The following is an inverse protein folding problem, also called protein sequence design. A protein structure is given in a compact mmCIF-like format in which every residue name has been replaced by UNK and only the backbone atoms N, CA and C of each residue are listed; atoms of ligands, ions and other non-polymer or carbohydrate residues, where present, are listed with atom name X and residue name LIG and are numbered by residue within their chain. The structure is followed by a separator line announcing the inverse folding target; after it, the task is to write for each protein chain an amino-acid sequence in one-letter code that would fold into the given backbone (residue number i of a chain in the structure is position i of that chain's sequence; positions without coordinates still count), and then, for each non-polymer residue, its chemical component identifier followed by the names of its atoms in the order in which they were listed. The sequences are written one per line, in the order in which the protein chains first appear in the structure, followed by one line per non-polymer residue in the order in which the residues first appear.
data_IF_165294192142
#
_entry.id   IF_165294192142
#
_cell.length_a   1.000
_cell.length_b   1.000
_cell.length_c   1.000
_cell.angle_alpha   90.00
_cell.angle_beta   90.00
_cell.angle_gamma   90.00
#
_symmetry.space_group_name_H-M   'P 1'
#
loop_
_entity.id
_entity.type
_entity.pdbx_description
1 polymer ?
#
# COMPACT_ATOMS: atom_id res chain seq x y z
N UNK A 1 -21.15 23.26 67.69
CA UNK A 1 -20.52 24.19 65.89
C UNK A 1 -21.69 23.51 64.91
N UNK A 2 -22.69 24.05 64.17
CA UNK A 2 -23.21 23.38 63.75
C UNK A 2 -23.50 25.20 63.03
N UNK A 3 -23.25 24.35 61.90
CA UNK A 3 -23.09 24.74 60.36
C UNK A 3 -24.69 24.98 59.78
N UNK A 4 -25.01 26.13 59.63
CA UNK A 4 -26.45 26.65 59.08
C UNK A 4 -26.39 26.86 57.52
N UNK A 5 -27.33 26.07 57.26
CA UNK A 5 -27.85 26.79 55.43
C UNK A 5 -28.13 27.38 55.33
N UNK A 6 -27.93 28.57 54.27
CA UNK A 6 -28.77 29.57 54.20
C UNK A 6 -28.93 29.25 52.33
N UNK A 7 -30.22 28.83 51.91
CA UNK A 7 -30.54 28.50 50.51
C UNK A 7 -31.17 30.45 50.18
N UNK A 8 -30.73 31.14 49.42
CA UNK A 8 -31.09 32.43 48.62
C UNK A 8 -31.89 31.63 47.78
N UNK A 9 -33.29 31.96 47.79
CA UNK A 9 -34.18 31.87 47.08
C UNK A 9 -33.94 33.23 45.73
N UNK A 10 -33.60 32.90 44.41
CA UNK A 10 -33.70 34.07 43.47
C UNK A 10 -35.17 33.89 42.99
N UNK A 11 -35.86 35.10 42.27
CA UNK A 11 -37.15 34.56 42.08
C UNK A 11 -37.26 34.41 40.10
N UNK A 12 -37.82 33.69 40.14
CA UNK A 12 -38.51 33.73 38.67
C UNK A 12 -39.49 35.09 38.80
N UNK A 13 -39.09 35.16 37.98
CA UNK A 13 -40.62 36.53 36.91
C UNK A 13 -40.16 35.95 35.76
N UNK A 14 -41.23 35.64 35.65
CA UNK A 14 -41.80 35.20 34.11
C UNK A 14 -41.86 36.99 33.44
N UNK A 15 -40.81 36.69 32.30
CA UNK A 15 -41.49 37.85 31.04
C UNK A 15 -41.29 36.63 29.69
N UNK A 16 -42.43 35.82 29.79
CA UNK A 16 -42.61 35.29 28.47
C UNK A 16 -42.77 35.86 27.79
N UNK A 17 -41.91 36.71 26.89
CA UNK A 17 -40.83 36.94 25.17
C UNK A 17 -40.97 35.62 24.84
N UNK A 18 -42.04 35.01 23.36
CA UNK A 18 -41.71 33.90 22.93
C UNK A 18 -40.78 33.44 22.06
N UNK A 19 -40.12 32.83 22.37
CA UNK A 19 -38.84 32.69 21.13
C UNK A 19 -39.55 31.03 20.62
N UNK A 20 -38.65 31.21 19.29
CA UNK A 20 -38.93 30.04 18.57
C UNK A 20 -38.19 29.00 18.94
N UNK A 21 -36.98 29.20 19.39
CA UNK A 21 -36.03 27.94 19.80
C UNK A 21 -35.44 28.04 21.30
N UNK A 22 -35.23 27.02 21.82
CA UNK A 22 -34.50 27.18 23.46
C UNK A 22 -33.33 25.95 23.38
N UNK A 23 -32.47 26.44 24.23
CA UNK A 23 -31.57 26.22 25.25
C UNK A 23 -31.74 24.44 25.42
N UNK A 24 -31.41 23.48 24.35
CA UNK A 24 -31.64 22.40 24.77
C UNK A 24 -31.00 21.49 23.73
N UNK A 25 -31.00 19.78 24.56
CA UNK A 25 -31.08 18.49 24.21
C UNK A 25 -31.84 18.57 22.59
N UNK A 26 -30.48 17.98 21.43
CA UNK A 26 -31.41 17.88 20.13
C UNK A 26 -31.03 16.01 19.69
N UNK A 27 -31.85 15.70 18.68
CA UNK A 27 -31.64 14.60 17.93
C UNK A 27 -31.85 14.69 16.31
N UNK A 28 -30.91 14.23 15.56
CA UNK A 28 -30.78 14.54 14.31
C UNK A 28 -31.01 13.36 13.56
N UNK A 29 -31.88 12.94 12.53
CA UNK A 29 -31.28 11.90 11.79
C UNK A 29 -31.36 12.29 9.80
N UNK A 30 -30.36 12.05 9.63
CA UNK A 30 -30.60 12.38 7.96
C UNK A 30 -29.98 11.73 7.16
N UNK A 31 -29.93 11.97 5.64
CA UNK A 31 -29.52 11.23 4.74
C UNK A 31 -28.50 12.23 4.21
N UNK A 32 -26.79 11.42 3.84
CA UNK A 32 -25.77 12.05 3.41
C UNK A 32 -25.42 11.43 1.73
N UNK A 33 -25.68 12.32 1.07
CA UNK A 33 -24.71 12.26 -0.39
C UNK A 33 -23.18 12.70 -0.48
N UNK A 34 -22.68 11.50 -0.77
CA UNK A 34 -20.85 12.60 -0.95
C UNK A 34 -20.65 11.82 -2.02
N UNK A 35 -19.40 12.70 -2.96
CA UNK A 35 -18.96 12.51 -3.96
C UNK A 35 -17.51 11.84 -3.67
N UNK A 36 -17.49 10.29 -3.99
CA UNK A 36 -15.87 9.84 -3.06
C UNK A 36 -14.86 9.35 -4.85
N UNK A 37 -13.98 9.91 -4.55
CA UNK A 37 -12.92 9.56 -5.03
C UNK A 37 -11.82 8.63 -4.83
N UNK A 38 -11.79 7.19 -6.11
CA UNK A 38 -10.83 6.31 -5.89
C UNK A 38 -9.98 6.29 -7.14
N UNK A 39 -8.53 6.93 -6.55
CA UNK A 39 -7.58 7.21 -7.41
C UNK A 39 -6.12 5.99 -6.98
N UNK A 40 -6.17 5.29 -8.20
CA UNK A 40 -5.67 4.30 -8.43
C UNK A 40 -4.30 4.77 -9.18
N UNK A 41 -3.05 4.83 -8.40
CA UNK A 41 -1.98 4.42 -9.11
C UNK A 41 -1.16 3.55 -9.07
N UNK A 42 -0.82 2.94 -10.24
CA UNK A 42 -0.09 1.69 -10.31
C UNK A 42 -1.13 0.34 -9.75
N UNK A 43 -1.55 -0.16 -10.40
CA UNK A 43 -2.59 -1.57 -10.64
C UNK A 43 -2.19 -2.65 -9.81
N UNK A 44 -2.41 -3.05 -8.05
CA UNK A 44 -1.75 -3.94 -7.66
C UNK A 44 -1.98 -5.23 -7.70
N UNK A 45 -2.88 -5.97 -8.68
CA UNK A 45 -3.09 -7.26 -8.97
C UNK A 45 -2.71 -7.37 -10.46
N UNK A 46 -2.25 -6.57 -11.27
CA UNK A 46 -1.45 -6.98 -12.13
C UNK A 46 -0.01 -6.63 -11.75
N UNK A 47 0.34 -6.33 -10.15
CA UNK A 47 1.84 -6.32 -9.56
C UNK A 47 2.07 -7.73 -8.65
N UNK A 48 1.37 -8.80 -8.46
CA UNK A 48 1.14 -10.06 -8.22
C UNK A 48 2.39 -10.63 -9.06
N UNK A 49 1.79 -11.32 -10.37
CA UNK A 49 2.59 -11.66 -11.22
C UNK A 49 3.64 -10.89 -11.93
N UNK A 50 3.68 -9.19 -11.79
CA UNK A 50 5.19 -8.78 -11.70
C UNK A 50 5.90 -9.06 -11.03
N UNK A 51 5.65 -8.82 -9.73
CA UNK A 51 6.02 -9.02 -8.60
C UNK A 51 7.05 -10.35 -8.91
N UNK A 52 6.41 -11.36 -9.07
CA UNK A 52 6.68 -12.88 -9.19
C UNK A 52 7.73 -12.80 -10.67
N UNK A 53 7.53 -11.80 -11.72
CA UNK A 53 8.53 -11.94 -12.64
C UNK A 53 9.42 -11.09 -12.22
N UNK A 54 9.62 -10.12 -11.51
CA UNK A 54 10.60 -9.21 -10.82
C UNK A 54 11.38 -9.83 -9.41
N UNK A 55 11.12 -10.89 -9.06
CA UNK A 55 11.39 -11.46 -8.30
C UNK A 55 12.99 -12.83 -8.66
N UNK A 56 11.92 -13.61 -9.86
CA UNK A 56 12.61 -14.65 -10.67
C UNK A 56 13.74 -13.58 -11.40
N UNK A 57 13.33 -12.61 -11.78
CA UNK A 57 14.54 -12.35 -12.86
C UNK A 57 15.75 -11.55 -11.89
N UNK A 58 15.32 -11.07 -10.53
CA UNK A 58 16.68 -10.62 -9.89
C UNK A 58 17.58 -11.82 -9.27
N UNK A 59 16.64 -12.73 -9.20
CA UNK A 59 17.28 -14.43 -8.73
C UNK A 59 18.14 -14.77 -9.94
N UNK A 60 17.58 -14.71 -11.31
CA UNK A 60 18.55 -14.99 -12.06
C UNK A 60 19.56 -13.88 -12.25
N UNK A 61 19.78 -13.14 -12.53
CA UNK A 61 20.85 -11.87 -12.18
C UNK A 61 21.65 -12.36 -11.70
N UNK A 62 21.35 -12.91 -10.01
CA UNK A 62 21.80 -12.86 -8.57
C UNK A 62 23.01 -14.15 -9.19
N UNK A 63 22.14 -15.54 -9.91
CA UNK A 63 23.04 -16.32 -10.05
C UNK A 63 24.05 -16.37 -11.37
N UNK A 64 23.60 -15.52 -12.06
CA UNK A 64 24.42 -14.88 -13.41
C UNK A 64 25.89 -14.20 -13.01
N UNK A 65 25.41 -13.31 -11.89
CA UNK A 65 26.67 -12.71 -11.38
C UNK A 65 27.11 -13.88 -10.57
N UNK A 66 26.93 -15.10 -10.01
CA UNK A 66 27.60 -15.67 -9.14
C UNK A 66 28.96 -16.78 -10.69
N UNK A 67 27.99 -16.65 -11.24
CA UNK A 67 29.02 -17.84 -12.80
C UNK A 67 29.69 -16.64 -13.43
N UNK A 68 29.57 -15.49 -13.24
CA UNK A 68 30.78 -14.20 -13.79
C UNK A 68 31.73 -14.44 -12.68
N UNK A 69 31.63 -14.24 -11.43
CA UNK A 69 32.66 -14.31 -10.51
C UNK A 69 33.53 -15.47 -10.27
N UNK A 70 33.09 -16.88 -10.71
CA UNK A 70 33.76 -18.30 -11.11
C UNK A 70 33.78 -18.50 -12.50
N UNK A 71 34.16 -17.56 -13.04
CA UNK A 71 34.60 -17.69 -14.60
C UNK A 71 35.80 -16.55 -14.36
N UNK A 72 35.56 -15.93 -13.96
CA UNK A 72 37.27 -14.52 -13.20
C UNK A 72 37.70 -15.49 -12.57
N UNK A 73 37.34 -16.55 -11.16
CA UNK A 73 38.40 -17.12 -10.50
C UNK A 73 38.75 -18.13 -10.91
N UNK A 74 38.29 -18.81 -12.23
CA UNK A 74 38.98 -19.80 -12.58
C UNK A 74 40.35 -20.38 -13.08
N UNK A 75 41.23 -18.91 -13.35
CA UNK A 75 42.36 -18.94 -13.73
C UNK A 75 43.34 -19.27 -12.54
N UNK A 76 42.88 -19.02 -11.37
CA UNK A 76 43.00 -19.52 -9.75
C UNK A 76 43.04 -20.93 -9.75
N UNK A 77 41.77 -21.47 -10.21
CA UNK A 77 41.61 -22.81 -9.75
C UNK A 77 42.50 -24.11 -10.71
N UNK A 78 42.60 -23.47 -12.03
CA UNK A 78 43.63 -23.74 -12.69
C UNK A 78 45.12 -23.68 -12.43
N UNK A 79 45.66 -22.33 -11.93
CA UNK A 79 46.72 -22.81 -11.11
C UNK A 79 46.99 -23.64 -10.05
N UNK A 80 45.60 -23.93 -9.36
CA UNK A 80 45.74 -24.51 -8.46
C UNK A 80 46.20 -26.18 -8.62
N UNK A 81 45.32 -26.65 -9.15
CA UNK A 81 45.42 -27.56 -10.17
C UNK A 81 46.62 -27.91 -10.65
N UNK A 82 47.46 -26.89 -11.48
CA UNK A 82 48.84 -27.28 -12.28
C UNK A 82 49.62 -27.93 -10.80
N UNK A 83 49.70 -26.70 -10.14
CA UNK A 83 50.60 -27.31 -8.68
C UNK A 83 51.01 -27.97 -7.74
N UNK A 84 48.95 -28.39 -7.79
CA UNK A 84 48.88 -29.73 -6.85
C UNK A 84 49.41 -31.08 -7.95
N UNK A 85 49.37 -30.70 -9.35
CA UNK A 85 50.19 -32.42 -9.62
C UNK A 85 51.22 -32.16 -9.97
N UNK A 86 52.05 -31.22 -10.14
CA UNK A 86 53.33 -30.69 -9.80
C UNK A 86 54.27 -31.45 -8.21
N UNK A 87 53.76 -31.21 -7.69
CA UNK A 87 53.78 -31.79 -6.00
C UNK A 87 53.60 -33.26 -5.58
N UNK A 88 52.88 -34.02 -6.96
CA UNK A 88 52.41 -34.88 -6.64
C UNK A 88 52.71 -36.16 -5.57
N UNK A 89 54.44 -36.15 -5.97
CA UNK A 89 54.84 -36.93 -5.70
C UNK A 89 55.45 -36.91 -4.29
N UNK A 90 54.51 -36.12 -3.10
CA UNK A 90 54.57 -35.70 -1.68
C UNK A 90 53.50 -35.90 -1.12
N UNK A 91 52.58 -35.95 -1.93
CA UNK A 91 50.95 -36.37 -1.16
C UNK A 91 50.46 -37.73 -0.57
N UNK A 92 50.06 -37.58 0.88
CA UNK A 92 49.69 -38.70 0.95
C UNK A 92 48.32 -39.24 0.57
N UNK A 93 47.62 -40.74 0.80
CA UNK A 93 46.96 -41.31 0.26
C UNK A 93 45.66 -40.62 0.21
N UNK A 94 45.21 -39.80 1.66
CA UNK A 94 44.34 -39.33 1.88
C UNK A 94 43.93 -37.86 1.02
N UNK A 95 45.33 -37.44 1.11
CA UNK A 95 45.46 -35.60 0.17
C UNK A 95 45.27 -36.14 -1.58
N UNK A 96 45.36 -37.36 -1.86
CA UNK A 96 45.32 -37.81 -3.22
C UNK A 96 43.75 -37.39 -3.99
N UNK A 97 43.34 -38.27 -2.59
CA UNK A 97 42.02 -38.65 -2.36
C UNK A 97 41.21 -36.81 -2.54
N UNK A 98 41.39 -36.01 -2.32
CA UNK A 98 41.12 -35.26 -1.66
C UNK A 98 40.93 -33.73 -3.28
N UNK A 99 42.01 -34.43 -3.74
CA UNK A 99 42.63 -33.72 -4.88
C UNK A 99 41.63 -34.12 -5.92
N UNK A 100 41.37 -35.60 -6.26
CA UNK A 100 40.56 -36.59 -7.28
C UNK A 100 38.96 -35.99 -7.17
N UNK A 101 38.78 -35.50 -5.87
CA UNK A 101 37.48 -34.70 -5.49
C UNK A 101 37.46 -33.35 -5.65
N UNK A 102 38.09 -32.77 -5.80
CA UNK A 102 38.49 -31.28 -6.48
C UNK A 102 38.62 -30.91 -7.80
N UNK A 103 39.25 -31.59 -8.47
CA UNK A 103 39.18 -31.92 -9.50
C UNK A 103 37.77 -32.16 -10.24
N UNK A 104 37.18 -33.75 -9.84
CA UNK A 104 35.70 -33.65 -10.33
C UNK A 104 35.24 -32.91 -10.30
N UNK A 105 34.54 -32.04 -8.69
CA UNK A 105 33.71 -30.80 -8.60
C UNK A 105 34.50 -30.03 -9.45
N UNK A 106 35.93 -29.21 -10.02
CA UNK A 106 36.04 -28.57 -10.87
C UNK A 106 35.66 -28.57 -12.27
N UNK A 107 35.53 -29.92 -12.98
CA UNK A 107 34.97 -30.25 -14.22
C UNK A 107 33.49 -29.78 -14.13
N UNK A 108 32.62 -30.31 -13.39
CA UNK A 108 31.29 -30.05 -12.90
C UNK A 108 31.25 -28.74 -13.27
N UNK A 109 31.49 -27.50 -11.92
CA UNK A 109 31.59 -26.66 -11.93
C UNK A 109 31.95 -25.53 -13.56
N UNK A 110 32.43 -26.34 -14.73
CA UNK A 110 32.83 -25.53 -15.59
C UNK A 110 32.17 -26.40 -16.52
N UNK A 111 31.26 -27.14 -16.63
CA UNK A 111 29.95 -27.54 -17.02
C UNK A 111 28.56 -26.93 -16.70
N UNK A 112 28.41 -26.73 -15.84
CA UNK A 112 27.41 -25.58 -15.02
C UNK A 112 28.22 -24.31 -16.17
N UNK A 113 28.84 -23.59 -15.59
CA UNK A 113 29.12 -22.43 -16.61
C UNK A 113 29.07 -22.65 -17.85
N UNK A 114 29.31 -23.27 -18.61
CA UNK A 114 29.17 -23.41 -20.26
C UNK A 114 27.71 -23.93 -20.37
N UNK A 115 27.22 -24.39 -19.35
CA UNK A 115 24.99 -24.20 -19.77
C UNK A 115 24.94 -22.66 -19.55
N UNK A 116 25.09 -22.36 -18.75
CA UNK A 116 24.80 -21.08 -18.21
C UNK A 116 25.18 -19.55 -19.00
N UNK A 117 26.25 -20.18 -20.15
CA UNK A 117 27.06 -18.61 -20.37
C UNK A 117 26.63 -18.97 -21.91
N UNK A 118 25.38 -19.90 -22.52
CA UNK A 118 25.17 -19.44 -24.37
C UNK A 118 25.45 -20.96 -24.53
N UNK A 119 25.61 -22.19 -23.50
CA UNK A 119 25.63 -23.38 -24.01
C UNK A 119 26.37 -24.20 -25.17
N UNK A 120 26.65 -25.37 -25.58
CA UNK A 120 27.91 -25.99 -26.54
C UNK A 120 27.47 -25.47 -27.68
N UNK A 121 27.02 -24.79 -27.98
CA UNK A 121 26.22 -23.92 -29.49
C UNK A 121 27.31 -22.94 -29.49
N UNK A 122 27.54 -22.12 -28.08
CA UNK A 122 28.88 -20.56 -27.89
C UNK A 122 29.84 -21.27 -27.68
N UNK A 123 30.41 -22.77 -26.94
CA UNK A 123 31.41 -23.26 -26.50
C UNK A 123 31.87 -24.38 -27.04
N UNK A 124 31.99 -24.61 -28.11
CA UNK A 124 31.53 -25.97 -28.67
C UNK A 124 33.31 -27.11 -28.41
N UNK A 125 34.05 -26.15 -28.32
CA UNK A 125 35.89 -26.66 -28.19
C UNK A 125 35.87 -26.90 -26.81
N UNK A 126 35.51 -26.05 -25.97
CA UNK A 126 35.38 -25.75 -24.33
C UNK A 126 34.77 -27.62 -24.13
N UNK A 127 33.61 -27.69 -24.07
CA UNK A 127 32.99 -29.15 -24.28
C UNK A 127 33.60 -30.26 -24.74
N UNK A 128 34.33 -30.36 -25.96
CA UNK A 128 35.41 -30.97 -26.47
C UNK A 128 36.52 -31.58 -25.45
N UNK A 129 37.04 -30.31 -25.03
CA UNK A 129 38.03 -30.19 -23.88
C UNK A 129 37.39 -31.41 -22.71
N UNK A 130 36.72 -30.67 -22.44
CA UNK A 130 35.81 -31.28 -21.13
C UNK A 130 35.30 -32.67 -21.07
N UNK A 131 34.44 -33.21 -22.14
CA UNK A 131 34.32 -34.27 -22.28
C UNK A 131 35.95 -35.26 -22.21
N UNK A 132 36.50 -35.08 -22.82
CA UNK A 132 38.30 -35.31 -23.06
C UNK A 132 39.12 -35.75 -22.34
N UNK A 133 38.54 -34.82 -20.83
CA UNK A 133 39.66 -35.23 -19.89
C UNK A 133 38.76 -35.57 -18.79
N UNK A 134 37.77 -35.74 -18.88
CA UNK A 134 36.48 -37.14 -18.28
C UNK A 134 36.54 -38.73 -18.51
N UNK A 135 37.20 -38.51 -19.68
CA UNK A 135 37.43 -40.11 -20.20
C UNK A 135 38.23 -40.76 -19.53
N UNK A 136 38.27 -42.29 -18.87
CA UNK A 136 39.48 -42.87 -17.96
C UNK A 136 40.82 -43.35 -18.98
N UNK A 137 41.70 -42.21 -18.09
CA UNK A 137 43.39 -42.13 -18.95
C UNK A 137 44.06 -42.71 -18.04
N UNK A 138 44.78 -44.30 -17.88
CA UNK A 138 46.09 -44.58 -17.34
C UNK A 138 47.57 -43.93 -17.39
N UNK A 139 47.34 -43.03 -18.63
CA UNK A 139 48.62 -42.50 -18.85
C UNK A 139 48.67 -41.17 -18.36
N UNK A 140 49.33 -40.76 -17.37
CA UNK A 140 49.60 -39.45 -16.49
C UNK A 140 49.74 -38.29 -17.56
N UNK A 141 50.71 -38.58 -18.64
CA UNK A 141 51.20 -37.40 -19.52
C UNK A 141 50.15 -37.17 -20.59
N UNK A 142 48.82 -38.00 -20.79
CA UNK A 142 47.64 -38.00 -21.71
C UNK A 142 46.85 -36.87 -20.86
N UNK A 143 46.77 -37.14 -19.49
CA UNK A 143 45.70 -36.34 -18.33
C UNK A 143 46.47 -34.96 -18.87
N UNK A 144 47.80 -34.93 -18.37
CA UNK A 144 48.38 -33.39 -18.63
C UNK A 144 48.19 -32.48 -19.19
N UNK A 145 48.29 -33.60 -21.10
CA UNK A 145 48.43 -32.52 -22.12
C UNK A 145 46.47 -32.22 -22.29
N UNK A 146 45.53 -33.49 -22.00
CA UNK A 146 44.53 -33.09 -21.53
C UNK A 146 43.79 -32.00 -20.63
N UNK A 147 44.19 -31.69 -19.82
CA UNK A 147 44.00 -30.57 -19.23
C UNK A 147 44.85 -29.53 -19.46
N UNK A 148 45.86 -28.81 -19.79
CA UNK A 148 46.28 -28.00 -20.68
C UNK A 148 45.39 -27.56 -22.27
N UNK A 149 44.94 -28.84 -23.03
CA UNK A 149 44.35 -28.43 -23.65
C UNK A 149 43.03 -27.81 -22.75
N UNK A 150 42.07 -28.32 -21.58
CA UNK A 150 40.69 -27.89 -21.23
C UNK A 150 41.25 -26.04 -20.65
N UNK A 151 42.52 -25.92 -20.27
CA UNK A 151 42.65 -24.89 -19.93
C UNK A 151 43.11 -23.27 -21.16
N UNK A 152 43.72 -23.84 -21.91
CA UNK A 152 43.83 -23.40 -23.17
C UNK A 152 42.52 -22.97 -23.70
N UNK A 153 41.41 -23.87 -24.38
CA UNK A 153 40.22 -24.19 -24.28
C UNK A 153 38.95 -23.00 -23.22
N UNK A 154 38.98 -23.20 -22.55
CA UNK A 154 38.43 -22.59 -21.22
C UNK A 154 38.91 -20.55 -21.46
N UNK A 155 40.28 -20.57 -21.48
CA UNK A 155 40.58 -19.30 -21.32
C UNK A 155 40.29 -18.48 -23.19
N UNK A 156 39.86 -19.26 -24.12
CA UNK A 156 40.13 -18.68 -25.31
C UNK A 156 38.61 -18.63 -25.30
N UNK A 157 37.31 -19.28 -24.66
CA UNK A 157 35.77 -19.67 -24.14
C UNK A 157 35.49 -18.24 -23.22
N UNK A 158 36.48 -17.33 -22.50
CA UNK A 158 36.31 -16.89 -21.02
C UNK A 158 35.79 -15.24 -21.55
N UNK A 159 35.85 -14.50 -22.93
CA UNK A 159 35.62 -13.49 -22.53
C UNK A 159 33.74 -13.36 -23.42
N UNK A 160 34.09 -14.39 -24.55
CA UNK A 160 32.74 -15.02 -24.91
C UNK A 160 31.55 -15.09 -23.87
N UNK A 161 32.26 -16.35 -22.85
CA UNK A 161 31.00 -16.91 -21.79
C UNK A 161 30.90 -15.39 -21.14
N UNK A 162 31.68 -14.61 -20.41
CA UNK A 162 31.65 -13.26 -20.26
C UNK A 162 30.81 -12.29 -21.04
N UNK A 163 30.84 -12.05 -22.05
CA UNK A 163 30.12 -11.20 -22.60
C UNK A 163 28.78 -11.84 -23.09
N UNK A 164 28.39 -13.39 -23.59
CA UNK A 164 27.23 -13.66 -23.40
C UNK A 164 26.25 -13.51 -22.26
N UNK A 165 27.12 -13.71 -20.53
CA UNK A 165 26.01 -13.34 -19.58
C UNK A 165 26.16 -12.05 -19.45
N UNK A 166 26.57 -10.67 -19.68
CA UNK A 166 26.55 -9.84 -19.42
C UNK A 166 24.89 -9.51 -20.31
N UNK A 167 25.51 -9.77 -21.83
CA UNK A 167 23.80 -9.79 -22.87
C UNK A 167 22.67 -10.40 -22.17
N UNK A 168 22.80 -11.69 -21.17
CA UNK A 168 21.20 -12.27 -20.83
C UNK A 168 21.67 -11.41 -19.66
N UNK A 169 22.36 -10.51 -19.07
CA UNK A 169 21.66 -9.69 -17.77
C UNK A 169 21.07 -8.24 -18.18
N UNK A 170 21.56 -8.00 -19.52
CA UNK A 170 21.01 -6.53 -20.19
C UNK A 170 19.70 -7.07 -20.74
N UNK A 171 19.61 -8.22 -21.34
CA UNK A 171 18.09 -8.43 -21.97
C UNK A 171 17.04 -8.58 -20.56
N UNK A 172 17.41 -8.98 -19.35
CA UNK A 172 16.49 -9.04 -18.60
C UNK A 172 16.75 -7.81 -17.82
N UNK A 173 17.50 -7.30 -17.58
CA UNK A 173 17.15 -5.37 -17.07
C UNK A 173 16.38 -4.78 -18.02
N UNK A 174 16.23 -4.97 -19.26
CA UNK A 174 15.49 -4.45 -20.42
C UNK A 174 14.17 -4.49 -20.54
N UNK A 175 13.97 -5.82 -20.22
CA UNK A 175 12.68 -6.85 -20.35
C UNK A 175 12.10 -5.74 -18.69
N UNK A 176 12.71 -6.17 -17.60
CA UNK A 176 12.32 -5.12 -16.48
C UNK A 176 11.60 -3.94 -16.41
N UNK A 177 12.61 -2.97 -17.16
CA UNK A 177 12.93 -1.70 -17.32
C UNK A 177 11.44 -1.26 -18.79
N UNK A 178 11.01 -2.17 -19.28
CA UNK A 178 10.14 -1.97 -20.50
C UNK A 178 8.64 -2.68 -19.78
N UNK A 179 8.60 -3.29 -18.43
CA UNK A 179 7.07 -3.33 -17.60
C UNK A 179 6.88 -1.76 -17.32
N UNK A 180 5.83 -1.43 -18.11
CA UNK A 180 4.85 0.00 -18.16
C UNK A 180 4.48 0.22 -16.44
N UNK A 181 5.24 1.33 -16.24
CA UNK A 181 5.27 1.48 -14.31
C UNK A 181 3.70 2.45 -14.35
N UNK A 182 2.64 2.51 -15.22
CA UNK A 182 2.11 3.76 -15.13
C UNK A 182 0.39 3.56 -15.59
N UNK A 183 -0.10 2.73 -15.12
CA UNK A 183 -1.75 2.34 -14.97
C UNK A 183 -2.40 3.11 -13.92
N UNK A 184 -2.79 4.53 -14.37
CA UNK A 184 -3.48 5.53 -13.88
C UNK A 184 -4.80 5.29 -13.51
N UNK A 185 -5.43 5.15 -12.90
CA UNK A 185 -7.01 4.87 -12.71
C UNK A 185 -7.91 5.61 -11.96
N UNK A 186 -8.61 6.66 -12.36
CA UNK A 186 -9.38 7.39 -11.49
C UNK A 186 -10.60 7.25 -11.93
N UNK A 187 -11.09 6.49 -10.61
CA UNK A 187 -12.84 6.57 -10.78
C UNK A 187 -13.45 7.37 -9.53
N UNK A 188 -14.48 7.85 -10.43
CA UNK A 188 -15.45 9.02 -9.29
C UNK A 188 -16.96 7.90 -9.51
N UNK A 189 -16.62 7.44 -7.70
CA UNK A 189 -17.87 6.85 -7.54
C UNK A 189 -18.74 8.05 -6.45
N UNK A 190 -20.10 7.49 -6.61
CA UNK A 190 -21.31 8.00 -5.59
C UNK A 190 -21.37 7.37 -4.47
N UNK A 191 -20.86 7.78 -3.17
CA UNK A 191 -21.22 6.95 -1.96
C UNK A 191 -22.93 7.90 -1.13
N UNK A 192 -23.58 6.76 -0.71
CA UNK A 192 -24.97 7.21 -0.26
C UNK A 192 -24.99 7.06 1.42
N UNK A 193 -25.17 7.46 2.55
CA UNK A 193 -25.28 6.99 3.89
C UNK A 193 -26.48 7.52 4.60
N UNK A 194 -26.67 7.48 5.85
CA UNK A 194 -26.68 7.95 6.77
C UNK A 194 -26.40 8.99 7.89
N UNK A 195 -26.71 9.61 8.69
CA UNK A 195 -26.01 10.82 9.64
C UNK A 195 -27.07 10.53 10.75
N UNK A 196 -26.38 10.29 12.15
CA UNK A 196 -27.27 10.63 13.43
C UNK A 196 -26.38 11.15 14.53
N UNK A 197 -27.07 12.17 14.55
CA UNK A 197 -26.47 13.40 15.32
C UNK A 197 -27.06 13.38 16.97
N UNK A 198 -26.86 13.91 18.20
CA UNK A 198 -27.12 13.96 19.58
C UNK A 198 -26.25 15.03 19.58
N UNK A 199 -26.92 16.20 20.40
CA UNK A 199 -26.13 17.71 20.76
C UNK A 199 -27.03 18.33 21.94
N UNK A 200 -26.30 19.84 21.82
CA UNK A 200 -27.19 20.64 22.71
C UNK A 200 -27.22 21.94 21.99
N UNK A 201 -27.91 22.48 21.92
CA UNK A 201 -27.96 23.88 21.22
C UNK A 201 -27.52 25.06 22.54
N UNK A 202 -26.71 25.90 22.80
CA UNK A 202 -26.73 26.67 23.37
C UNK A 202 -26.38 27.93 22.97
N UNK A 203 -27.64 28.87 23.07
CA UNK A 203 -27.98 30.56 22.45
C UNK A 203 -27.33 31.34 23.57
N UNK A 204 -26.49 32.07 23.44
CA UNK A 204 -25.93 33.38 24.01
C UNK A 204 -27.02 34.73 23.94
N UNK A 205 -27.73 34.70 23.14
CA UNK A 205 -28.09 36.05 23.24
C UNK A 205 -29.52 36.35 23.33
N UNK A 206 -29.82 37.56 24.14
CA UNK A 206 -31.43 37.59 25.10
C UNK A 206 -32.33 37.54 23.49
N UNK A 207 -31.94 37.57 22.40
CA UNK A 207 -32.70 37.60 20.74
C UNK A 207 -32.52 36.10 20.61
N UNK A 208 -31.88 35.36 21.18
CA UNK A 208 -31.08 33.57 20.05
C UNK A 208 -30.96 33.73 19.17
N UNK A 209 -30.64 34.64 18.44
CA UNK A 209 -29.83 34.91 17.17
C UNK A 209 -28.68 35.01 17.03
N UNK A 210 -27.65 34.20 18.04
CA UNK A 210 -26.80 33.48 18.30
C UNK A 210 -25.96 32.47 19.15
N UNK A 211 -25.52 31.47 18.42
CA UNK A 211 -25.62 30.29 19.32
C UNK A 211 -24.14 28.87 19.48
N UNK A 212 -23.87 28.55 20.09
CA UNK A 212 -22.82 27.67 19.66
C UNK A 212 -23.60 25.86 20.27
N UNK A 213 -23.54 25.28 18.81
CA UNK A 213 -23.74 23.41 18.87
C UNK A 213 -22.52 22.89 18.99
N UNK A 214 -22.12 21.86 20.45
CA UNK A 214 -21.83 20.80 20.54
C UNK A 214 -22.38 19.27 19.83
N UNK A 215 -21.55 18.61 19.28
CA UNK A 215 -22.36 17.36 19.30
C UNK A 215 -21.65 15.84 19.33
N UNK A 216 -22.03 14.82 18.97
CA UNK A 216 -21.90 14.08 18.53
C UNK A 216 -22.10 13.23 17.29
N UNK A 217 -21.59 12.56 16.55
CA UNK A 217 -22.22 12.58 15.29
C UNK A 217 -21.99 10.77 14.74
N UNK A 218 -22.58 10.25 13.83
CA UNK A 218 -21.78 8.74 13.56
C UNK A 218 -22.64 8.88 12.13
N UNK A 219 -21.92 8.55 10.94
CA UNK A 219 -22.34 9.19 9.67
C UNK A 219 -21.54 7.21 8.70
N UNK A 220 -23.27 6.66 8.16
CA UNK A 220 -22.59 5.54 7.72
C UNK A 220 -22.59 6.04 6.19
N UNK A 221 -21.76 5.18 5.49
CA UNK A 221 -22.08 5.53 4.20
C UNK A 221 -21.45 4.11 3.48
N UNK A 222 -22.33 4.24 2.01
CA UNK A 222 -22.34 2.98 1.24
C UNK A 222 -22.15 3.23 -0.06
N UNK A 223 -20.87 2.87 -0.82
CA UNK A 223 -20.45 2.78 -2.21
C UNK A 223 -20.54 1.90 -2.68
N UNK A 224 -20.43 1.45 -4.04
CA UNK A 224 -20.19 0.22 -4.75
C UNK A 224 -18.71 1.19 -5.96
N UNK A 225 -17.61 1.29 -5.44
CA UNK A 225 -16.82 1.43 -6.61
C UNK A 225 -16.19 0.50 -7.37
N UNK A 226 -17.10 1.00 -8.81
CA UNK A 226 -17.05 -0.01 -10.00
C UNK A 226 -15.33 0.68 -10.50
N UNK A 227 -14.50 -0.31 -10.52
CA UNK A 227 -13.61 0.00 -11.96
C UNK A 227 -13.39 -1.26 -12.91
N UNK A 228 -13.82 -0.15 -14.32
CA UNK A 228 -13.74 -0.73 -15.31
C UNK A 228 -12.20 -0.06 -16.00
N UNK A 229 -11.52 -1.51 -15.81
CA UNK A 229 -10.15 -1.28 -17.01
C UNK A 229 -9.62 -2.82 -16.38
N UNK A 230 -9.88 -4.03 -17.11
CA UNK A 230 -8.71 -5.50 -17.57
C UNK A 230 -9.28 -6.18 -16.56
N UNK A 231 -10.54 -6.48 -16.34
CA UNK A 231 -11.10 -7.95 -16.22
C UNK A 231 -10.97 -8.42 -14.44
N UNK A 232 -11.14 -7.49 -13.77
CA UNK A 232 -11.71 -7.74 -12.50
C UNK A 232 -12.71 -6.73 -11.92
N UNK A 233 -13.75 -7.14 -12.03
CA UNK A 233 -15.17 -7.08 -11.46
C UNK A 233 -15.04 -6.53 -9.71
N UNK A 234 -14.79 -5.41 -9.43
CA UNK A 234 -15.26 -4.71 -8.08
C UNK A 234 -14.01 -4.52 -7.20
N UNK A 235 -13.70 -3.67 -6.68
CA UNK A 235 -13.49 -3.71 -5.10
C UNK A 235 -14.11 -3.74 -3.95
N UNK A 236 -15.48 -4.20 -4.51
CA UNK A 236 -16.73 -4.78 -3.75
C UNK A 236 -17.43 -3.58 -3.15
N UNK A 237 -18.39 -3.87 -2.33
CA UNK A 237 -18.99 -2.92 -1.63
C UNK A 237 -18.54 -2.62 -0.75
N UNK A 238 -17.85 -0.90 -0.41
CA UNK A 238 -17.36 -0.81 0.80
C UNK A 238 -18.29 0.08 1.65
N UNK A 239 -18.30 0.23 2.88
CA UNK A 239 -18.49 0.51 3.90
C UNK A 239 -17.58 1.99 4.60
N UNK A 240 -18.04 3.32 4.93
CA UNK A 240 -17.53 4.36 5.56
C UNK A 240 -18.34 4.32 6.97
N UNK A 241 -17.55 4.17 7.93
CA UNK A 241 -17.80 4.73 9.24
C UNK A 241 -17.26 5.35 9.63
N UNK A 242 -17.95 7.21 9.44
CA UNK A 242 -17.29 8.51 10.11
C UNK A 242 -17.64 8.83 11.58
N UNK A 243 -17.19 8.77 12.59
CA UNK A 243 -17.61 8.92 13.87
C UNK A 243 -16.93 10.27 14.88
N UNK A 244 -17.37 10.87 15.35
CA UNK A 244 -16.61 12.07 16.03
C UNK A 244 -17.54 13.20 16.54
N UNK A 245 -16.82 14.24 17.11
CA UNK A 245 -17.13 15.07 17.86
C UNK A 245 -17.33 16.58 16.95
N UNK A 246 -18.26 16.96 17.23
CA UNK A 246 -18.74 18.69 16.44
C UNK A 246 -18.82 19.74 17.23
N UNK A 247 -18.30 21.21 16.78
CA UNK A 247 -19.00 22.38 16.88
C UNK A 247 -19.25 22.90 15.88
N UNK A 248 -20.33 23.91 16.41
CA UNK A 248 -20.65 24.75 14.94
C UNK A 248 -21.39 26.18 15.67
N UNK A 249 -21.43 27.09 14.94
CA UNK A 249 -21.58 28.50 15.43
C UNK A 249 -22.82 28.16 14.56
N UNK A 250 -23.85 29.09 15.23
CA UNK A 250 -25.31 28.96 15.04
C UNK A 250 -25.84 30.47 14.74
N UNK A 251 -26.35 30.79 14.23
CA UNK A 251 -26.62 32.38 13.37
C UNK A 251 -28.34 32.12 12.88
N UNK A 252 -29.31 32.88 13.87
CA UNK A 252 -30.75 32.66 13.38
C UNK A 252 -30.89 34.61 12.66
N UNK A 253 -31.44 34.56 11.05
CA UNK A 253 -31.29 35.34 10.84
C UNK A 253 -32.93 36.28 10.69
N UNK A 254 -34.35 35.26 10.73
CA UNK A 254 -35.51 35.01 10.75
C UNK A 254 -36.04 34.30 12.33
N UNK A 255 -36.39 35.16 12.63
CA UNK A 255 -36.96 34.46 13.77
C UNK A 255 -38.98 34.95 14.08
N UNK A 256 -39.32 33.79 14.18
CA UNK A 256 -40.67 34.31 14.55
C UNK A 256 -41.69 33.82 15.40
N UNK A 257 -41.45 34.61 16.01
CA UNK A 257 -41.78 34.38 18.02
C UNK A 257 -43.69 33.74 17.64
N UNK A 258 -44.23 33.96 16.82
CA UNK A 258 -45.68 33.26 16.67
C UNK A 258 -45.48 31.94 16.50
N UNK A 259 -45.06 32.19 15.43
CA UNK A 259 -45.07 30.67 14.91
C UNK A 259 -44.17 29.81 15.72
N UNK A 260 -43.19 30.19 16.21
CA UNK A 260 -42.02 29.13 17.06
C UNK A 260 -41.27 28.41 15.67
N UNK A 261 -41.25 29.03 14.57
CA UNK A 261 -40.46 28.94 13.33
C UNK A 261 -39.03 30.38 13.83
N UNK A 262 -37.90 29.82 13.09
CA UNK A 262 -36.53 30.37 12.91
C UNK A 262 -35.58 29.29 11.50
N UNK A 263 -35.09 30.65 10.87
CA UNK A 263 -34.76 30.19 9.84
C UNK A 263 -33.13 31.22 9.75
N UNK A 264 -31.88 30.08 9.87
CA UNK A 264 -30.40 30.14 10.20
C UNK A 264 -29.44 29.69 9.57
N UNK A 265 -28.24 29.66 9.70
CA UNK A 265 -27.51 29.12 9.01
C UNK A 265 -26.23 28.85 10.26
N UNK A 266 -25.79 27.54 9.94
CA UNK A 266 -24.61 27.15 11.03
C UNK A 266 -23.39 27.03 10.10
N UNK A 267 -22.39 27.05 10.77
CA UNK A 267 -20.76 26.95 10.33
C UNK A 267 -19.90 26.30 11.36
N UNK A 268 -18.74 25.40 11.16
CA UNK A 268 -18.16 24.73 12.50
C UNK A 268 -17.35 23.77 11.69
N UNK A 269 -16.71 23.20 12.32
CA UNK A 269 -16.04 21.90 12.52
C UNK A 269 -16.17 20.85 13.08
N UNK A 270 -15.53 19.35 12.81
CA UNK A 270 -15.62 18.42 13.62
C UNK A 270 -14.27 17.64 14.04
N UNK A 271 -13.97 17.08 14.93
CA UNK A 271 -12.76 15.97 14.92
C UNK A 271 -13.50 14.98 15.04
N UNK A 272 -13.09 13.91 13.72
CA UNK A 272 -13.88 12.71 13.16
C UNK A 272 -12.23 11.62 13.07
N UNK A 273 -12.86 10.81 13.13
CA UNK A 273 -12.49 8.88 13.04
C UNK A 273 -13.15 8.37 11.47
N UNK A 274 -12.55 8.11 11.01
CA UNK A 274 -13.26 7.19 9.56
C UNK A 274 -12.05 6.23 9.33
N UNK A 275 -13.69 5.26 9.28
CA UNK A 275 -13.13 3.53 9.01
C UNK A 275 -13.40 3.07 7.67
N UNK A 276 -13.08 2.45 7.32
CA UNK A 276 -13.34 2.06 6.33
C UNK A 276 -13.52 0.39 6.02
N UNK A 277 -14.16 -0.22 6.08
CA UNK A 277 -14.95 -1.93 5.66
C UNK A 277 -15.30 -2.09 4.53
N UNK A 278 -15.33 -3.48 4.24
CA UNK A 278 -15.73 -3.85 2.56
C UNK A 278 -14.88 -5.29 2.07
N UNK A 279 -15.76 -6.06 1.52
CA UNK A 279 -15.15 -7.03 0.74
C UNK A 279 -13.62 -7.69 0.34
N UNK A 280 -13.68 -6.36 -0.38
CA UNK A 280 -12.51 -5.94 -1.08
C UNK A 280 -11.29 -5.97 -0.23
N UNK A 281 -11.53 -5.70 1.25
CA UNK A 281 -10.14 -5.41 2.25
C UNK A 281 -9.42 -6.62 2.53
N UNK A 282 -10.35 -7.81 2.63
CA UNK A 282 -9.76 -9.03 3.10
C UNK A 282 -8.46 -9.46 2.02
N UNK A 283 -8.79 -8.84 1.07
CA UNK A 283 -7.75 -9.01 -0.56
C UNK A 283 -6.24 -8.27 0.16
N UNK A 284 -6.62 -6.95 -0.25
CA UNK A 284 -5.07 -6.32 0.28
C UNK A 284 -4.89 -6.17 1.83
N UNK A 285 -5.35 -6.91 2.64
CA UNK A 285 -4.19 -7.56 3.73
C UNK A 285 -3.74 -8.89 3.89
N UNK A 286 -4.21 -9.94 2.65
CA UNK A 286 -3.61 -10.97 2.36
C UNK A 286 -2.22 -10.88 1.64
N UNK A 287 -2.43 -9.92 0.57
CA UNK A 287 -1.29 -9.20 -0.35
C UNK A 287 -0.50 -8.44 0.16
N UNK A 288 -0.39 -7.41 1.10
CA UNK A 288 0.26 -6.84 2.50
C UNK A 288 1.25 -7.84 3.38
N UNK A 289 0.46 -8.56 3.69
CA UNK A 289 0.82 -10.41 4.19
C UNK A 289 1.78 -10.60 3.31
N UNK A 290 1.47 -11.20 2.24
CA UNK A 290 2.44 -11.71 0.89
C UNK A 290 4.07 -11.16 1.19
N UNK A 291 4.08 -9.51 0.52
CA UNK A 291 4.75 -8.69 0.46
C UNK A 291 5.58 -8.53 1.67
N UNK A 292 5.11 -8.69 2.45
CA UNK A 292 5.90 -8.05 4.01
C UNK A 292 6.59 -9.95 4.24
N UNK A 293 6.19 -10.72 4.15
CA UNK A 293 6.75 -11.54 4.68
C UNK A 293 7.60 -12.50 3.51
N UNK A 294 7.03 -12.60 2.05
CA UNK A 294 7.75 -13.47 1.25
C UNK A 294 8.66 -12.33 0.09
N UNK A 295 8.74 -11.38 0.40
CA UNK A 295 9.44 -10.24 -0.60
C UNK A 295 10.58 -9.43 0.74
N UNK A 296 11.83 -9.95 0.31
CA UNK A 296 13.02 -9.17 1.06
C UNK A 296 13.08 -8.07 0.20
N UNK A 297 13.34 -6.88 0.62
CA UNK A 297 13.72 -5.58 0.52
C UNK A 297 12.25 -4.91 -0.03
N UNK A 298 11.08 -5.41 0.19
CA UNK A 298 9.65 -4.54 -0.30
C UNK A 298 8.78 -4.41 1.13
N UNK A 299 8.13 -3.33 1.27
CA UNK A 299 7.35 -3.14 2.63
C UNK A 299 6.01 -2.14 1.89
N UNK A 300 4.77 -3.04 2.58
CA UNK A 300 3.50 -2.32 1.99
C UNK A 300 2.71 -2.09 3.55
N UNK A 301 2.27 -1.09 3.66
CA UNK A 301 1.23 -0.43 4.61
C UNK A 301 -0.12 -0.24 4.20
N UNK A 302 -1.14 -0.81 5.39
CA UNK A 302 -2.72 -0.45 5.36
C UNK A 302 -2.49 0.21 6.39
N UNK A 303 -3.66 1.78 5.90
CA UNK A 303 -4.06 2.53 7.11
C UNK A 303 -5.77 2.35 6.44
N UNK A 304 -6.37 1.44 7.76
CA UNK A 304 -7.87 1.01 7.87
C UNK A 304 -8.73 2.27 8.23
N UNK A 305 -8.21 3.17 8.82
CA UNK A 305 -8.54 4.00 10.18
C UNK A 305 -7.65 5.66 9.87
N UNK A 306 -8.39 6.33 9.87
CA UNK A 306 -7.84 7.77 9.76
C UNK A 306 -8.66 8.51 10.82
N UNK A 307 -7.97 9.71 10.75
CA UNK A 307 -8.26 11.16 11.55
C UNK A 307 -8.31 12.01 11.07
N UNK A 308 -10.01 12.85 10.49
CA UNK A 308 -9.88 14.00 9.72
C UNK A 308 -10.56 15.18 10.28
N UNK A 309 -10.64 16.34 9.97
CA UNK A 309 -10.93 17.81 10.28
C UNK A 309 -12.03 18.12 9.02
N UNK A 310 -13.37 17.39 9.28
CA UNK A 310 -14.84 18.09 8.60
C UNK A 310 -14.95 19.64 9.08
N UNK A 311 -15.14 20.43 7.94
CA UNK A 311 -16.01 21.64 8.07
C UNK A 311 -17.28 21.22 7.46
N UNK A 312 -18.31 21.52 8.28
CA UNK A 312 -19.50 22.00 8.58
C UNK A 312 -20.13 23.03 8.30
N UNK A 313 -20.79 23.51 6.87
CA UNK A 313 -21.77 24.57 6.65
C UNK A 313 -23.15 24.04 6.30
N UNK A 314 -24.45 25.14 6.43
CA UNK A 314 -25.29 24.96 6.03
C UNK A 314 -26.96 25.53 6.42
N UNK A 315 -27.86 25.41 6.27
CA UNK A 315 -28.45 26.12 6.35
C UNK A 315 -29.68 25.20 7.23
N UNK A 316 -30.45 26.33 8.36
CA UNK A 316 -31.65 25.10 9.12
C UNK A 316 -32.74 26.09 8.92
N UNK A 317 -33.58 25.31 9.10
CA UNK A 317 -34.99 26.00 9.41
C UNK A 317 -35.89 25.00 10.53
N UNK A 318 -36.29 25.45 11.11
CA UNK A 318 -37.36 25.08 12.40
C UNK A 318 -38.73 25.59 12.15
N UNK A 319 -39.40 24.30 12.05
CA UNK A 319 -40.49 25.00 11.55
C UNK A 319 -41.67 25.41 12.65
N UNK A 320 -41.22 24.52 13.87
CA UNK A 320 -41.67 24.68 15.58
C UNK A 320 -40.64 24.28 16.06
N UNK A 321 -41.54 24.04 17.42
CA UNK A 321 -40.77 24.25 18.50
C UNK A 321 -39.46 22.81 18.65
N UNK A 322 -40.22 21.78 17.95
CA UNK A 322 -39.45 20.43 17.80
C UNK A 322 -38.34 20.09 17.40
N UNK A 323 -39.17 20.52 15.86
CA UNK A 323 -39.63 19.95 14.72
C UNK A 323 -38.49 21.08 13.68
N UNK A 324 -37.12 20.53 13.63
CA UNK A 324 -36.48 21.48 12.43
C UNK A 324 -36.37 20.45 11.25
N UNK A 325 -35.90 20.98 9.95
CA UNK A 325 -34.95 20.33 8.78
C UNK A 325 -33.12 21.43 8.86
N UNK A 326 -32.57 20.39 8.51
CA UNK A 326 -31.06 21.03 8.13
C UNK A 326 -30.72 20.55 7.09
N UNK A 327 -29.92 21.65 6.21
CA UNK A 327 -29.21 21.20 4.77
C UNK A 327 -28.01 21.61 4.98
N UNK A 328 -27.18 20.88 4.30
CA UNK A 328 -25.82 21.49 4.16
C UNK A 328 -24.70 20.61 3.77
N UNK A 329 -23.39 21.16 3.67
CA UNK A 329 -22.11 20.62 3.09
C UNK A 329 -21.03 20.38 4.25
N UNK A 330 -20.34 19.47 4.39
CA UNK A 330 -19.28 18.68 5.06
C UNK A 330 -18.22 18.31 4.26
N UNK A 331 -17.06 19.13 4.11
CA UNK A 331 -15.82 19.24 3.48
C UNK A 331 -14.54 18.96 4.42
N UNK A 332 -14.32 17.66 4.28
CA UNK A 332 -13.26 17.13 5.21
C UNK A 332 -11.82 17.57 4.54
N UNK A 333 -11.35 18.16 5.46
CA UNK A 333 -9.67 18.90 5.39
C UNK A 333 -8.27 18.09 4.86
N UNK A 334 -8.45 17.09 5.54
CA UNK A 334 -7.47 16.12 5.66
C UNK A 334 -6.93 15.09 4.55
N UNK A 335 -5.98 14.84 3.77
CA UNK A 335 -5.78 13.77 2.83
C UNK A 335 -5.04 12.90 3.46
N UNK A 336 -5.40 12.20 3.94
CA UNK A 336 -4.92 10.22 3.66
C UNK A 336 -5.06 9.09 3.04
N UNK A 337 -3.60 8.68 2.72
CA UNK A 337 -3.61 7.57 2.02
C UNK A 337 -4.34 6.16 2.60
N UNK A 338 -4.98 5.32 1.76
CA UNK A 338 -4.92 4.15 2.35
C UNK A 338 -4.64 3.17 2.08
N UNK A 339 -3.61 3.06 1.30
CA UNK A 339 -2.65 1.95 0.88
C UNK A 339 -1.50 2.43 -0.02
N UNK A 340 -0.33 2.05 0.80
CA UNK A 340 1.17 2.77 0.38
C UNK A 340 1.81 1.75 0.05
N UNK A 341 2.93 1.72 -0.82
CA UNK A 341 3.95 0.43 -0.92
C UNK A 341 5.13 1.45 -1.74
N UNK A 342 5.94 1.03 -1.03
CA UNK A 342 7.36 1.41 -1.43
C UNK A 342 8.77 0.55 -1.67
N UNK A 343 8.82 0.48 -2.80
CA UNK A 343 9.56 0.17 -3.57
C UNK A 343 10.48 0.17 -5.21
N UNK A 344 11.58 -0.23 -4.89
CA UNK A 344 12.29 0.57 -6.28
C UNK A 344 11.53 0.01 -7.71
N UNK A 345 10.61 0.87 -7.98
CA UNK A 345 9.81 1.04 -9.46
C UNK A 345 8.14 0.47 -8.97
N UNK A 346 7.86 -0.04 -7.72
CA UNK A 346 6.43 -0.20 -7.64
C UNK A 346 5.95 0.45 -6.32
N UNK A 347 5.63 1.71 -6.79
CA UNK A 347 5.37 2.62 -5.71
C UNK A 347 4.06 2.53 -5.85
N UNK A 348 2.90 2.10 -5.61
CA UNK A 348 1.45 1.86 -6.00
C UNK A 348 0.87 2.74 -5.07
N UNK A 349 -0.12 3.81 -5.02
CA UNK A 349 -0.48 4.41 -3.66
C UNK A 349 -2.41 4.44 -4.18
N UNK A 350 -3.36 4.22 -3.19
CA UNK A 350 -4.66 3.58 -3.41
C UNK A 350 -5.16 4.68 -2.39
N UNK A 351 -6.00 6.14 -3.08
CA UNK A 351 -6.37 6.96 -2.18
C UNK A 351 -7.91 6.64 -2.28
N UNK A 352 -8.67 6.82 -0.91
CA UNK A 352 -10.22 6.67 -1.04
C UNK A 352 -10.53 7.66 -0.17
N UNK A 353 -11.22 9.25 -0.86
CA UNK A 353 -11.21 10.50 -0.61
C UNK A 353 -12.69 10.43 -0.42
N UNK A 354 -13.80 10.94 0.30
CA UNK A 354 -14.78 11.80 0.01
C UNK A 354 -14.01 13.26 -0.03
N UNK A 355 -14.80 14.10 -0.65
CA UNK A 355 -14.43 14.77 -1.61
C UNK A 355 -15.69 16.48 -0.58
N UNK A 356 -16.53 15.76 -0.54
CA UNK A 356 -17.66 16.64 -0.61
C UNK A 356 -19.08 15.53 0.05
N UNK A 357 -19.65 16.28 1.03
CA UNK A 357 -20.80 15.30 1.74
C UNK A 357 -21.72 15.97 1.39
N UNK A 358 -23.05 15.85 0.95
CA UNK A 358 -24.30 16.93 0.90
C UNK A 358 -24.88 16.41 2.21
N UNK A 359 -25.44 16.84 3.39
CA UNK A 359 -26.53 16.11 4.20
C UNK A 359 -27.78 17.03 4.46
N UNK A 360 -28.99 16.40 4.67
CA UNK A 360 -30.27 16.68 4.57
C UNK A 360 -30.64 15.48 5.99
N UNK A 361 -31.27 16.46 6.76
CA UNK A 361 -31.48 16.24 8.27
C UNK A 361 -32.47 16.71 8.73
N UNK A 362 -33.31 15.62 9.56
CA UNK A 362 -34.56 15.76 10.12
C UNK A 362 -34.00 16.17 11.82
N UNK A 363 -34.15 17.29 12.47
CA UNK A 363 -33.66 17.79 13.81
C UNK A 363 -35.28 18.01 15.13
N UNK A 364 -34.88 17.14 15.61
CA UNK A 364 -35.95 16.83 17.19
C UNK A 364 -35.11 17.51 17.49
N UNK A 365 -35.94 18.60 18.68
CA UNK A 365 -34.99 19.48 19.80
C UNK A 365 -36.34 19.23 20.94
N UNK A 366 -35.68 18.89 21.80
CA UNK A 366 -36.43 18.48 23.57
C UNK A 366 -36.99 19.17 24.21
#
# INVERSE_FOLDING_TARGET
MQFQKTLFPLPLLLLSFGIAEENGAYASVGFEYSISHAIQHNDPFLNQERIQIISNAQNKIYKLHQVKNEITSMQNTFNYINNALKNNSKLTPTEIQAEKYYLQSTFENIEKIVTLSGGVSSNPQLVQALEKIQEPTTNPLEFEENLRNLEAQFAQSQNRMLSSLSSQIAQISNSLNALDPSSYSKNISSMYGVSLSVGYKHFFTKKKNQGLRYYLFYDYGYTNFGFVGNGFDGLGKMNNHLYGLGIDYLYNFIDNAQKHSSVGFYAGFALAGSSWVGSGLGMWVSETDFINNYLTGYQAKMHTSFFQIPLNFGVRVNVNRHNGFEMGLKIPLAVNSFYETHGKGLNTSLFFKRIVAFNVSYVYSF
#
